data_IF_566767470624
#
_entry.id   IF_566767470624
#
_cell.length_a   1.000
_cell.length_b   1.000
_cell.length_c   1.000
_cell.angle_alpha   90.00
_cell.angle_beta   90.00
_cell.angle_gamma   90.00
#
_symmetry.space_group_name_H-M   'P 1'
#
loop_
_entity.id
_entity.type
_entity.pdbx_description
1 polymer ?
#
# COMPACT_ATOMS: atom_id res chain seq x y z
N UNK A 1 -13.99 -5.47 4.75
CA UNK A 1 -12.31 -5.66 4.83
C UNK A 1 -11.74 -4.63 4.58
N UNK A 2 -11.24 -3.59 4.89
CA UNK A 2 -10.49 -2.60 4.12
C UNK A 2 -9.31 -2.62 3.92
N UNK A 3 -8.44 -3.36 4.39
CA UNK A 3 -7.17 -3.79 4.24
C UNK A 3 -6.50 -5.08 4.74
N UNK A 4 -5.51 -5.31 4.24
CA UNK A 4 -5.45 -7.39 4.47
C UNK A 4 -4.66 -7.02 5.93
N UNK A 5 -4.69 -5.53 6.96
CA UNK A 5 -4.49 -5.45 7.95
C UNK A 5 -5.52 -4.76 9.00
N UNK A 6 -5.84 -5.19 10.13
CA UNK A 6 -6.78 -4.63 11.26
C UNK A 6 -5.91 -4.02 12.01
N UNK A 7 -6.56 -2.87 12.75
CA UNK A 7 -6.08 -2.48 14.18
C UNK A 7 -4.83 -1.41 13.79
N UNK A 8 -4.85 -1.02 12.73
CA UNK A 8 -3.60 0.35 12.69
C UNK A 8 -4.51 1.87 13.44
N UNK A 9 -5.58 1.59 13.37
CA UNK A 9 -6.52 2.87 14.04
C UNK A 9 -7.47 2.41 14.93
N UNK A 10 -7.30 1.33 15.69
CA UNK A 10 -8.14 0.85 16.84
C UNK A 10 -9.69 0.49 16.23
N UNK A 11 -10.24 0.42 15.29
CA UNK A 11 -11.29 0.10 14.75
C UNK A 11 -11.92 1.05 14.45
N UNK A 12 -11.23 2.03 14.23
CA UNK A 12 -11.17 3.54 13.52
C UNK A 12 -10.85 3.68 11.79
N UNK A 13 -10.70 2.77 11.33
CA UNK A 13 -10.07 2.76 10.07
C UNK A 13 -10.74 3.27 8.95
N UNK A 14 -11.98 2.55 8.96
CA UNK A 14 -13.24 2.81 7.96
C UNK A 14 -13.68 4.47 8.25
N UNK A 15 -14.14 4.74 9.25
CA UNK A 15 -14.42 6.53 9.73
C UNK A 15 -13.17 7.36 9.15
N UNK A 16 -11.85 7.03 9.38
CA UNK A 16 -11.01 7.54 8.76
C UNK A 16 -10.93 7.88 6.97
N UNK A 17 -10.84 6.63 6.49
CA UNK A 17 -10.98 6.39 5.24
C UNK A 17 -11.70 7.39 4.80
N UNK A 18 -12.91 6.95 4.88
CA UNK A 18 -14.21 7.35 4.83
C UNK A 18 -13.95 8.94 4.72
N UNK A 19 -13.29 9.98 5.80
CA UNK A 19 -13.59 11.11 6.33
C UNK A 19 -11.79 12.01 5.79
N UNK A 20 -11.30 11.07 5.07
CA UNK A 20 -9.88 11.91 4.36
C UNK A 20 -10.20 12.13 2.92
N UNK A 21 -9.43 13.28 2.31
CA UNK A 21 -9.24 13.75 1.18
C UNK A 21 -8.59 12.71 0.02
N UNK A 22 -7.32 11.77 0.51
CA UNK A 22 -6.80 10.89 -0.04
C UNK A 22 -6.46 9.93 1.00
N UNK A 23 -7.06 8.93 0.09
CA UNK A 23 -7.59 7.39 0.00
C UNK A 23 -6.05 6.90 -0.25
N UNK A 24 -5.25 6.40 0.70
CA UNK A 24 -3.61 6.13 -0.21
C UNK A 24 -3.36 4.31 0.24
N UNK A 25 -3.57 3.49 -0.86
CA UNK A 25 -3.36 2.85 -1.00
C UNK A 25 -1.75 1.83 -1.82
N UNK A 26 -1.78 1.43 -0.43
CA UNK A 26 -0.21 0.10 -0.91
C UNK A 26 -0.55 -0.90 -1.44
N UNK A 27 -0.55 -1.20 -2.79
CA UNK A 27 -0.70 -2.33 -3.40
C UNK A 27 0.61 -2.86 -3.76
N UNK A 28 0.58 -4.01 -2.83
CA UNK A 28 1.81 -5.41 -2.96
C UNK A 28 1.93 -6.82 -3.66
N UNK A 29 2.74 -7.11 -3.31
CA UNK A 29 3.02 -8.43 -4.85
C UNK A 29 2.11 -9.38 -3.83
N UNK A 30 3.16 -9.47 -2.51
CA UNK A 30 2.18 -11.25 -1.42
C UNK A 30 3.36 -10.74 -0.13
N UNK A 31 2.24 -11.52 0.35
CA UNK A 31 2.87 -11.45 1.82
C UNK A 31 3.93 -12.39 2.04
N UNK A 32 5.27 -11.65 2.28
CA UNK A 32 6.86 -12.08 2.69
C UNK A 32 6.66 -13.29 3.33
N UNK A 33 5.90 -13.91 3.88
CA UNK A 33 6.11 -14.96 4.87
C UNK A 33 5.94 -16.28 4.39
N UNK A 34 6.67 -16.87 5.49
CA UNK A 34 6.14 -18.74 5.45
C UNK A 34 5.49 -19.23 5.46
N UNK A 35 4.50 -18.77 6.48
CA UNK A 35 3.55 -19.24 7.70
C UNK A 35 2.48 -18.46 7.22
N UNK A 36 1.17 -19.02 7.35
CA UNK A 36 -0.14 -19.16 6.87
C UNK A 36 -0.68 -17.73 8.10
N UNK A 37 0.29 -17.29 8.54
CA UNK A 37 -0.28 -15.87 9.82
C UNK A 37 -1.13 -14.51 9.14
N UNK A 38 -2.10 -14.30 9.72
CA UNK A 38 -3.24 -13.65 9.17
C UNK A 38 -2.54 -12.58 9.86
N UNK A 39 -2.39 -11.71 8.75
CA UNK A 39 -1.84 -10.28 9.14
C UNK A 39 -2.92 -9.34 9.34
N UNK A 40 -4.08 -9.82 9.35
CA UNK A 40 -5.04 -8.76 10.49
C UNK A 40 -4.86 -8.74 11.80
N UNK A 41 -3.87 -9.54 12.42
CA UNK A 41 -4.00 -9.63 13.78
C UNK A 41 -2.96 -8.80 13.87
N UNK A 42 -1.78 -8.53 13.11
CA UNK A 42 -0.85 -7.92 13.65
C UNK A 42 -1.03 -6.16 13.84
N UNK A 43 -0.59 -6.12 15.52
CA UNK A 43 -0.16 -4.33 15.93
C UNK A 43 0.75 -3.52 15.39
N UNK A 44 -0.05 -3.03 14.11
CA UNK A 44 1.30 -1.89 13.37
C UNK A 44 1.76 -0.99 13.95
N UNK A 45 1.31 -0.45 15.18
CA UNK A 45 1.83 0.09 16.30
C UNK A 45 3.32 -0.22 17.06
N UNK A 46 4.02 -1.39 16.79
CA UNK A 46 4.65 -1.84 17.67
C UNK A 46 5.76 -2.42 16.03
N UNK A 47 5.20 -2.46 15.05
CA UNK A 47 6.29 -3.03 14.01
C UNK A 47 7.37 -2.02 13.51
N UNK A 48 8.30 -2.60 14.27
CA UNK A 48 9.73 -2.21 14.08
C UNK A 48 10.00 -2.52 12.69
N UNK A 49 10.36 -2.36 11.40
CA UNK A 49 10.54 -2.77 10.48
C UNK A 49 10.99 -2.28 9.38
N UNK A 50 12.32 -2.24 8.66
CA UNK A 50 12.78 -1.26 7.67
C UNK A 50 11.86 -1.07 6.69
N UNK A 51 10.89 -2.25 5.92
CA UNK A 51 9.77 -2.16 5.47
C UNK A 51 8.72 -1.11 5.65
N UNK A 52 7.99 -0.80 6.98
CA UNK A 52 7.09 -0.74 7.23
C UNK A 52 7.44 0.74 7.13
N UNK A 53 8.87 0.99 8.00
CA UNK A 53 9.49 2.85 7.96
C UNK A 53 9.16 3.19 6.43
N UNK A 54 9.34 2.47 5.75
CA UNK A 54 9.60 3.43 4.21
C UNK A 54 7.90 3.78 4.02
N UNK A 55 7.23 2.44 3.91
CA UNK A 55 5.56 3.09 3.76
C UNK A 55 5.22 4.14 4.58
N UNK A 56 5.63 4.28 6.19
CA UNK A 56 5.05 5.26 6.64
C UNK A 56 5.33 6.56 6.61
N UNK A 57 6.97 6.67 5.87
CA UNK A 57 7.47 8.01 5.24
C UNK A 57 6.63 8.61 4.24
N UNK A 58 6.61 7.26 3.25
CA UNK A 58 5.81 7.93 1.88
C UNK A 58 4.02 7.70 2.25
N UNK A 59 3.65 7.25 3.29
CA UNK A 59 2.29 7.95 3.96
C UNK A 59 1.76 9.19 4.41
N UNK A 60 3.03 9.82 5.63
CA UNK A 60 3.21 11.19 5.61
C UNK A 60 3.84 12.05 4.52
N UNK A 61 4.50 11.53 3.69
CA UNK A 61 4.86 12.84 2.58
C UNK A 61 3.67 12.54 2.12
N UNK A 62 3.01 11.57 1.62
CA UNK A 62 1.93 12.11 0.15
C UNK A 62 0.30 12.49 0.88
N UNK A 63 0.11 12.08 2.10
CA UNK A 63 -0.49 12.92 3.09
C UNK A 63 -0.24 14.20 2.68
N UNK A 64 0.65 14.43 3.24
CA UNK A 64 1.05 16.10 3.19
C UNK A 64 1.54 17.30 2.18
N UNK A 65 1.86 16.77 1.55
CA UNK A 65 2.57 17.23 -0.16
C UNK A 65 0.72 18.27 -0.11
N UNK A 66 1.52 19.67 -0.94
CA UNK A 66 0.11 20.08 -1.02
C UNK A 66 0.78 21.38 -2.28
N UNK A 67 0.56 22.17 -3.12
CA UNK A 67 1.27 23.44 -3.76
C UNK A 67 2.13 24.03 -3.23
N UNK A 68 1.90 24.10 -1.73
CA UNK A 68 3.13 24.84 -1.05
C UNK A 68 3.72 24.28 -0.67
N UNK A 69 3.57 23.23 -0.24
CA UNK A 69 4.55 22.37 0.31
C UNK A 69 4.78 21.14 0.08
N UNK A 70 6.12 20.73 -0.33
CA UNK A 70 6.99 19.20 -0.64
C UNK A 70 7.43 18.80 0.15
N UNK A 71 7.10 17.92 0.87
CA UNK A 71 8.15 17.12 1.85
C UNK A 71 9.03 16.88 1.21
N UNK A 72 10.56 17.25 1.87
CA UNK A 72 11.72 16.50 1.84
C UNK A 72 12.47 15.73 2.72
N UNK A 73 13.32 14.31 2.24
CA UNK A 73 13.52 13.33 3.39
C UNK A 73 14.79 14.82 4.07
N UNK A 74 15.55 15.44 3.40
CA UNK A 74 16.62 16.10 3.71
C UNK A 74 16.43 17.27 4.92
N UNK A 75 15.01 17.38 5.00
CA UNK A 75 14.69 18.48 6.05
C UNK A 75 14.23 18.00 7.44
N UNK A 76 14.03 15.96 7.36
CA UNK A 76 13.37 16.22 8.90
C UNK A 76 12.14 15.84 8.92
N UNK A 77 11.09 16.26 7.74
CA UNK A 77 9.87 16.83 7.47
C UNK A 77 9.01 15.29 8.16
N UNK A 78 9.72 14.24 8.43
CA UNK A 78 8.94 12.93 8.68
C UNK A 78 9.02 12.83 9.75
N UNK A 79 7.90 12.27 10.22
CA UNK A 79 7.53 11.66 11.87
C UNK A 79 8.70 10.68 12.29
N UNK A 80 9.97 10.73 13.28
CA UNK A 80 11.02 9.97 13.31
C UNK A 80 9.76 8.19 14.20
N UNK A 81 8.58 8.09 14.73
CA UNK A 81 7.67 7.59 15.01
C UNK A 81 6.76 7.24 14.10
N UNK A 82 7.22 6.17 13.29
CA UNK A 82 6.14 5.00 13.01
C UNK A 82 4.66 5.46 13.69
N UNK A 83 4.48 5.02 14.83
CA UNK A 83 3.31 4.85 15.38
C UNK A 83 2.32 5.87 15.15
N UNK A 84 2.95 7.39 14.89
CA UNK A 84 2.24 8.45 14.63
C UNK A 84 1.56 8.70 14.18
N UNK A 85 2.55 8.57 12.94
CA UNK A 85 1.87 8.48 11.25
C UNK A 85 0.56 7.07 11.29
N UNK A 86 0.90 6.17 11.68
CA UNK A 86 -0.76 5.30 11.56
C UNK A 86 -1.92 5.66 12.11
N UNK A 87 -1.71 6.28 13.17
CA UNK A 87 -2.50 6.77 14.04
C UNK A 87 -3.41 8.28 13.45
N UNK A 88 -2.44 9.21 12.73
CA UNK A 88 -2.82 10.07 12.00
C UNK A 88 -3.77 10.14 10.22
N UNK A 89 -2.98 9.08 9.90
CA UNK A 89 -3.12 9.31 8.15
C UNK A 89 -3.54 7.33 7.93
N UNK A 90 -5.00 7.46 7.09
CA UNK A 90 -5.39 5.96 7.19
C UNK A 90 -4.74 5.56 5.55
N UNK A 91 -4.64 4.36 5.78
CA UNK A 91 -3.46 3.51 5.13
C UNK A 91 -3.92 2.12 4.66
N UNK A 92 -4.36 1.95 3.81
CA UNK A 92 -4.62 0.64 3.03
C UNK A 92 -3.45 -0.33 2.70
N UNK A 93 -3.26 -1.26 2.52
CA UNK A 93 -2.54 -1.99 1.98
C UNK A 93 -3.10 -3.72 1.80
N UNK A 94 -2.85 -3.85 0.28
CA UNK A 94 -3.60 -5.19 -0.15
C UNK A 94 -2.20 -5.79 -0.80
N UNK A 95 -1.89 -7.13 -0.68
CA UNK A 95 -1.37 -7.97 -1.50
C UNK A 95 -2.54 -8.48 -2.51
N UNK A 96 -1.39 -8.44 -4.09
CA UNK A 96 -2.31 -8.91 -5.07
C UNK A 96 -2.49 -10.73 -4.77
N UNK A 97 -1.36 -11.12 -4.63
CA UNK A 97 -1.15 -12.51 -4.13
C UNK A 97 -1.70 -12.77 -2.45
N UNK A 98 -2.72 -13.36 -1.90
CA UNK A 98 -3.72 -13.39 -0.79
C UNK A 98 -2.83 -14.65 0.02
N UNK A 99 -2.34 -15.32 -0.27
CA UNK A 99 -1.61 -16.40 0.56
C UNK A 99 0.09 -16.24 0.45
N UNK A 100 0.11 -16.95 1.90
CA UNK A 100 1.79 -16.73 2.09
C UNK A 100 2.86 -17.58 0.93
N UNK A 101 4.22 -16.21 0.82
CA UNK A 101 4.89 -16.54 -0.17
C UNK A 101 6.65 -16.78 0.41
N UNK A 102 7.61 -17.12 -0.47
CA UNK A 102 8.56 -16.68 -0.04
C UNK A 102 9.44 -15.35 -0.58
N UNK A 103 10.33 -15.12 -0.09
CA UNK A 103 11.29 -13.42 -0.23
C UNK A 103 11.33 -13.03 -1.07
N UNK A 104 10.54 -14.39 -2.69
CA UNK A 104 10.44 -13.74 -4.18
C UNK A 104 9.47 -14.50 -4.68
N UNK A 105 8.53 -13.65 -5.56
CA UNK A 105 7.78 -14.58 -6.69
C UNK A 105 7.95 -14.16 -7.94
N UNK A 106 7.81 -15.38 -9.07
CA UNK A 106 7.99 -14.78 -10.33
C UNK A 106 6.81 -13.73 -11.23
N UNK A 107 7.17 -13.01 -12.03
CA UNK A 107 6.00 -11.76 -12.55
C UNK A 107 4.98 -12.94 -13.13
N UNK A 108 5.41 -14.32 -13.60
CA UNK A 108 4.19 -14.74 -13.99
C UNK A 108 3.36 -15.69 -13.30
N UNK A 109 4.14 -16.06 -11.91
CA UNK A 109 3.30 -16.47 -11.00
C UNK A 109 2.24 -15.06 -10.23
N UNK A 110 3.01 -14.27 -10.34
CA UNK A 110 1.99 -12.58 -9.95
C UNK A 110 0.62 -12.62 -11.00
N UNK A 111 0.90 -12.61 -12.47
CA UNK A 111 -0.48 -12.60 -12.92
C UNK A 111 -1.14 -13.37 -12.97
N UNK A 112 -0.74 -15.04 -12.71
CA UNK A 112 -1.58 -15.93 -12.37
C UNK A 112 -2.39 -15.65 -11.25
N UNK A 113 -2.14 -15.31 -9.97
CA UNK A 113 -2.74 -15.03 -8.97
C UNK A 113 -3.79 -13.75 -9.32
N UNK A 114 -3.21 -12.49 -9.92
CA UNK A 114 -3.99 -11.33 -10.03
C UNK A 114 -5.39 -11.93 -11.30
N UNK A 115 -5.33 -12.85 -12.42
CA UNK A 115 -6.42 -13.32 -13.02
C UNK A 115 -7.18 -14.02 -12.26
N UNK A 116 -6.64 -15.07 -11.58
CA UNK A 116 -7.40 -15.65 -11.16
C UNK A 116 -8.43 -15.07 -10.45
N UNK A 117 -8.02 -14.28 -9.18
CA UNK A 117 -8.48 -13.10 -8.21
C UNK A 117 -9.01 -12.06 -8.85
N UNK A 118 -9.29 -11.53 -9.92
CA UNK A 118 -9.71 -10.53 -10.70
C UNK A 118 -11.03 -9.78 -10.37
N UNK A 119 -12.02 -10.34 -10.12
CA UNK A 119 -13.26 -10.01 -9.62
C UNK A 119 -13.29 -9.59 -8.06
N UNK A 120 -12.52 -10.29 -7.30
CA UNK A 120 -12.26 -10.02 -6.07
C UNK A 120 -11.02 -8.90 -6.04
N UNK A 121 -9.90 -8.72 -6.35
CA UNK A 121 -9.22 -7.57 -6.59
C UNK A 121 -10.09 -6.00 -6.80
N UNK A 122 -10.80 -6.05 -7.90
CA UNK A 122 -11.81 -5.09 -8.37
C UNK A 122 -12.68 -4.73 -7.49
N UNK A 123 -13.24 -5.85 -7.04
CA UNK A 123 -14.37 -5.64 -5.82
C UNK A 123 -13.38 -4.84 -4.40
N UNK A 124 -12.64 -5.42 -3.74
CA UNK A 124 -11.92 -4.61 -3.00
C UNK A 124 -11.26 -3.59 -3.45
N UNK A 125 -10.60 -3.45 -4.32
CA UNK A 125 -9.81 -2.24 -4.48
C UNK A 125 -11.08 -1.32 -5.19
N UNK A 126 -11.62 -1.41 -6.39
CA UNK A 126 -11.60 -0.43 -6.87
C UNK A 126 -13.47 0.38 -6.28
N UNK A 127 -14.03 -1.00 -5.63
CA UNK A 127 -15.50 -0.59 -5.24
C UNK A 127 -15.21 -0.30 -3.79
N UNK A 128 -14.47 -1.20 -2.80
CA UNK A 128 -14.83 -0.94 -1.43
C UNK A 128 -13.49 0.21 -0.85
N UNK A 129 -12.55 0.25 -1.48
CA UNK A 129 -11.49 0.91 -1.00
C UNK A 129 -11.46 2.12 -2.12
N UNK A 130 -11.56 2.22 -3.12
CA UNK A 130 -11.66 3.33 -3.97
C UNK A 130 -10.76 4.44 -3.55
N UNK A 131 -9.44 4.33 -3.61
CA UNK A 131 -8.03 5.28 -3.16
C UNK A 131 -8.55 6.15 -4.39
N UNK A 132 -7.40 7.42 -3.92
CA UNK A 132 -7.41 8.11 -5.08
C UNK A 132 -5.97 8.17 -5.45
N UNK A 133 -5.01 7.55 -4.63
CA UNK A 133 -3.68 7.26 -4.76
C UNK A 133 -3.13 6.10 -4.69
N UNK A 134 -2.70 5.22 -5.42
CA UNK A 134 -2.06 3.61 -5.52
C UNK A 134 -0.28 3.90 -5.62
N UNK A 135 0.26 3.62 -4.75
CA UNK A 135 1.35 3.47 -4.84
C UNK A 135 2.06 1.82 -5.03
N UNK A 136 2.25 1.14 -6.16
CA UNK A 136 2.81 -0.16 -6.32
C UNK A 136 3.97 -0.29 -5.77
N UNK A 137 3.94 -1.25 -4.98
CA UNK A 137 5.00 -1.83 -4.33
C UNK A 137 6.37 -2.41 -5.02
N UNK A 138 6.39 -2.02 -6.07
CA UNK A 138 7.86 -3.00 -7.14
C UNK A 138 8.21 -1.79 -7.58
N UNK A 139 9.78 -2.06 -8.10
CA UNK A 139 10.61 -1.18 -9.01
C UNK A 139 10.48 -1.47 -10.33
N UNK A 140 10.15 -2.65 -10.98
CA UNK A 140 9.93 -3.44 -12.05
C UNK A 140 8.85 -3.20 -13.01
N UNK A 141 7.47 -2.44 -12.47
CA UNK A 141 6.34 -2.39 -12.78
C UNK A 141 5.35 -3.08 -13.23
N UNK A 142 5.88 -4.30 -12.28
CA UNK A 142 4.86 -5.22 -12.81
C UNK A 142 3.48 -4.80 -11.88
N UNK A 143 3.65 -4.84 -10.75
CA UNK A 143 2.36 -4.47 -9.73
C UNK A 143 1.91 -3.02 -10.51
N UNK A 144 2.00 -2.02 -11.00
CA UNK A 144 1.39 -1.39 -11.47
C UNK A 144 1.13 -1.72 -13.27
N UNK A 145 1.42 -2.55 -13.71
CA UNK A 145 0.76 -2.93 -15.02
C UNK A 145 -0.42 -4.05 -14.54
N UNK A 146 -0.19 -4.66 -13.42
CA UNK A 146 -1.38 -5.52 -13.35
C UNK A 146 -2.91 -4.49 -12.39
N UNK A 147 -2.27 -3.61 -12.54
CA UNK A 147 -3.37 -2.30 -11.55
C UNK A 147 -4.14 -1.76 -12.93
N UNK A 148 -2.79 -1.79 -13.98
CA UNK A 148 -3.56 -0.91 -14.85
C UNK A 148 -4.55 -2.16 -16.03
N UNK A 149 -3.51 -3.08 -15.84
CA UNK A 149 -4.75 -4.12 -17.09
C UNK A 149 -5.27 -5.05 -16.59
N UNK A 150 -5.84 -4.97 -15.08
CA UNK A 150 -6.24 -6.12 -14.81
C UNK A 150 -7.29 -5.34 -13.34
N UNK A 151 -7.01 -4.97 -12.71
CA UNK A 151 -7.35 -4.04 -11.76
C UNK A 151 -8.45 -3.11 -12.47
N UNK A 152 -8.03 -2.16 -13.35
CA UNK A 152 -8.37 -1.07 -14.11
C UNK A 152 -8.99 -1.11 -15.38
N UNK A 153 -8.44 -2.53 -15.84
CA UNK A 153 -8.83 -2.58 -17.05
C UNK A 153 -8.56 -1.54 -18.12
N UNK A 154 -8.12 -0.97 -17.68
CA UNK A 154 -6.91 0.30 -18.65
C UNK A 154 -7.90 1.72 -18.84
N UNK A 155 -8.92 1.75 -17.81
CA UNK A 155 -9.70 3.20 -17.57
C UNK A 155 -8.54 3.74 -17.58
N UNK A 156 -8.60 5.18 -17.87
CA UNK A 156 -7.66 6.09 -17.82
C UNK A 156 -7.60 6.96 -16.44
N UNK A 157 -6.63 6.55 -15.98
CA UNK A 157 -5.93 7.20 -14.71
C UNK A 157 -4.81 7.87 -15.01
N UNK A 158 -5.24 9.12 -14.24
CA UNK A 158 -3.36 9.95 -14.25
C UNK A 158 -2.36 9.26 -13.75
N UNK A 159 -1.36 8.61 -14.60
CA UNK A 159 0.13 8.37 -14.01
C UNK A 159 1.08 9.59 -13.61
N UNK A 160 1.37 9.53 -12.48
CA UNK A 160 2.54 10.14 -12.03
C UNK A 160 3.86 8.84 -11.75
N UNK A 161 4.68 9.02 -12.32
CA UNK A 161 5.90 8.25 -12.40
C UNK A 161 6.57 9.33 -11.27
N UNK A 162 7.02 8.64 -10.33
CA UNK A 162 8.33 9.30 -9.08
C UNK A 162 9.17 7.59 -9.25
N UNK A 163 10.23 7.48 -9.77
CA UNK A 163 11.15 6.64 -9.43
C UNK A 163 11.90 6.63 -8.27
N UNK A 164 11.70 6.40 -6.96
CA UNK A 164 12.46 6.51 -6.02
C UNK A 164 13.51 5.48 -5.53
N UNK A 165 14.77 5.62 -6.34
CA UNK A 165 15.77 4.20 -6.38
C UNK A 165 15.90 4.37 -4.60
N UNK A 166 15.98 3.57 -4.14
CA UNK A 166 16.30 2.96 -2.80
C UNK A 166 17.46 2.11 -3.36
N UNK A 167 18.36 2.87 -3.17
CA UNK A 167 19.94 2.27 -3.75
C UNK A 167 20.38 1.64 -1.63
N UNK A 168 20.04 0.20 -1.63
CA UNK A 168 20.53 -0.69 -0.59
C UNK A 168 21.77 0.25 -0.59
N UNK A 169 22.58 0.50 0.59
CA UNK A 169 23.47 0.65 1.10
C UNK A 169 23.68 -0.71 2.12
#
# INVERSE_FOLDING_TARGET
>A
IYNDCKNAHQGNEEKLWNNTDRRILFLMKDTNNNSDSDYREWHWRNINHNFFNCIFKWLEGLSRISKDFIPTMENGDYATVPNAVVTKYPLAIVNIKKISGTSSISNEILYKYANRDKAFLQEQIRDILHPNIIVCGEGKGTVLNIAKSIIYENESFREINYFCHYSRK
#
